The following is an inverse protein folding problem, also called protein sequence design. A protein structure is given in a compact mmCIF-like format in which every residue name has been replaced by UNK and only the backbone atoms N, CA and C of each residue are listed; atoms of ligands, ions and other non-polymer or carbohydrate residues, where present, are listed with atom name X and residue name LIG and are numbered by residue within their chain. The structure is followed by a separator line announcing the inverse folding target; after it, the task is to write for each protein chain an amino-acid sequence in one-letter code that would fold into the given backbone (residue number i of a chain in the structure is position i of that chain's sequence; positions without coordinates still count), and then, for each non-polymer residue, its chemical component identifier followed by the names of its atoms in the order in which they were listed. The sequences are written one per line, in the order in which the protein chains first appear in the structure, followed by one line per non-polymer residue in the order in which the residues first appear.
data_IF_340822116484
#
_entry.id   IF_340822116484
#
_cell.length_a   1.000
_cell.length_b   1.000
_cell.length_c   1.000
_cell.angle_alpha   90.00
_cell.angle_beta   90.00
_cell.angle_gamma   90.00
#
_symmetry.space_group_name_H-M   'P 1'
#
loop_
_entity.id
_entity.type
_entity.pdbx_description
1 polymer ?
#
# COMPACT_ATOMS: atom_id res chain seq x y z
N UNK A 1 27.87 -33.89 24.63
CA UNK A 1 26.48 -33.73 24.55
C UNK A 1 25.62 -32.64 24.89
N UNK A 2 25.35 -32.07 24.13
CA UNK A 2 23.84 -31.22 24.61
C UNK A 2 23.25 -30.53 23.71
N UNK A 3 22.30 -31.33 23.22
CA UNK A 3 21.08 -30.77 22.26
C UNK A 3 20.31 -29.83 22.74
N UNK A 4 20.00 -28.43 22.43
CA UNK A 4 18.90 -27.42 23.23
C UNK A 4 17.85 -28.09 22.40
N UNK A 5 16.81 -28.51 22.87
CA UNK A 5 15.54 -28.40 21.87
C UNK A 5 14.74 -27.48 22.16
N UNK A 6 14.43 -26.33 21.14
CA UNK A 6 13.85 -25.49 21.07
C UNK A 6 12.49 -26.08 20.87
N UNK A 7 10.88 -25.74 21.92
CA UNK A 7 9.98 -25.62 21.77
C UNK A 7 9.17 -25.16 20.65
N UNK A 8 8.79 -25.74 19.71
CA UNK A 8 7.81 -25.43 18.61
C UNK A 8 6.33 -24.83 19.67
N UNK A 9 5.90 -23.63 19.57
CA UNK A 9 4.19 -22.72 19.87
C UNK A 9 3.72 -22.95 18.56
N UNK A 10 2.93 -24.14 18.61
CA UNK A 10 1.79 -24.00 17.29
C UNK A 10 0.37 -23.09 17.69
N UNK A 11 0.16 -21.74 17.37
CA UNK A 11 -0.71 -21.31 18.29
C UNK A 11 -1.80 -20.90 16.65
N UNK A 12 -2.51 -21.86 16.64
CA UNK A 12 -3.31 -21.98 15.30
C UNK A 12 -4.82 -22.04 16.07
N UNK A 13 -5.12 -20.32 14.69
CA UNK A 13 -6.81 -20.31 14.93
C UNK A 13 -7.31 -19.57 13.57
N UNK A 14 -8.34 -20.73 13.38
CA UNK A 14 -9.29 -20.22 12.23
C UNK A 14 -10.26 -21.21 12.15
N UNK A 15 -11.40 -20.81 12.50
CA UNK A 15 -12.94 -21.42 12.35
C UNK A 15 -13.49 -21.01 10.78
N UNK A 16 -13.46 -21.98 10.18
CA UNK A 16 -14.83 -21.84 9.37
C UNK A 16 -15.58 -23.32 8.86
N UNK A 17 -17.00 -22.92 9.33
CA UNK A 17 -18.24 -24.19 9.36
C UNK A 17 -18.21 -25.31 7.81
N UNK A 18 -18.13 -26.59 8.89
CA UNK A 18 -18.71 -27.96 8.27
C UNK A 18 -19.74 -27.54 7.28
N UNK A 19 -19.73 -27.93 5.83
CA UNK A 19 -21.08 -27.86 5.37
C UNK A 19 -21.00 -29.49 4.50
N UNK A 20 -21.68 -30.81 5.56
CA UNK A 20 -21.62 -31.83 4.48
C UNK A 20 -22.55 -32.11 3.70
N UNK A 21 -21.40 -32.84 2.17
CA UNK A 21 -22.51 -33.27 0.95
C UNK A 21 -22.35 -32.38 -0.07
N UNK A 22 -20.62 -32.91 -0.71
CA UNK A 22 -20.81 -33.01 -2.00
C UNK A 22 -19.61 -33.22 -2.28
N UNK A 23 -19.57 -34.65 -2.82
CA UNK A 23 -17.96 -35.68 -3.11
C UNK A 23 -17.42 -34.57 -5.00
N UNK A 24 -16.98 -33.44 -4.12
CA UNK A 24 -15.69 -33.24 -5.32
C UNK A 24 -14.79 -32.94 -4.89
N UNK A 25 -13.50 -33.45 -5.02
CA UNK A 25 -12.40 -33.77 -4.26
C UNK A 25 -11.60 -32.48 -5.17
N UNK A 26 -11.70 -31.40 -5.43
CA UNK A 26 -10.74 -30.38 -5.83
C UNK A 26 -9.91 -29.45 -4.84
N UNK A 27 -8.80 -30.04 -4.72
CA UNK A 27 -7.84 -29.29 -4.40
C UNK A 27 -8.06 -27.96 -2.80
N UNK A 28 -8.13 -28.41 -1.84
CA UNK A 28 -7.94 -27.76 -0.67
C UNK A 28 -6.63 -27.51 -0.41
N UNK A 29 -6.06 -27.53 -1.37
CA UNK A 29 -4.54 -26.82 -1.08
C UNK A 29 -4.35 -25.97 0.19
N UNK A 30 -4.44 -26.34 1.13
CA UNK A 30 -3.93 -25.40 2.50
C UNK A 30 -2.55 -24.57 1.62
N UNK A 31 -2.76 -23.79 1.32
CA UNK A 31 -1.85 -22.90 1.02
C UNK A 31 -1.48 -22.01 1.90
N UNK A 32 -0.03 -23.02 2.27
CA UNK A 32 0.87 -22.52 2.84
C UNK A 32 2.35 -21.30 2.26
N UNK A 33 1.82 -20.19 2.65
CA UNK A 33 2.41 -18.91 2.44
C UNK A 33 4.20 -19.73 1.45
N UNK A 34 3.98 -19.25 0.41
CA UNK A 34 5.29 -19.86 0.20
C UNK A 34 6.70 -19.33 0.19
N UNK A 35 7.62 -19.54 0.52
CA UNK A 35 8.86 -18.86 1.40
C UNK A 35 9.16 -17.64 0.52
N UNK A 36 8.68 -16.84 -0.50
CA UNK A 36 8.30 -15.73 -1.03
C UNK A 36 7.47 -14.41 -0.95
N UNK A 37 6.45 -14.79 -0.34
CA UNK A 37 5.14 -14.04 0.34
C UNK A 37 5.86 -12.99 1.41
N UNK A 38 5.73 -12.39 1.69
CA UNK A 38 5.79 -11.48 2.23
C UNK A 38 4.77 -11.72 3.81
N UNK A 39 5.33 -11.62 4.64
CA UNK A 39 4.97 -11.92 5.99
C UNK A 39 3.73 -10.33 6.75
N UNK A 40 4.33 -9.75 6.34
CA UNK A 40 3.95 -8.20 6.64
C UNK A 40 3.61 -7.23 5.55
N UNK A 41 3.44 -5.96 6.38
CA UNK A 41 2.95 -4.98 5.27
C UNK A 41 4.26 -4.16 4.86
N UNK A 42 4.87 -3.80 5.71
CA UNK A 42 7.01 -3.79 5.63
C UNK A 42 7.66 -4.59 4.40
N UNK A 43 7.72 -5.70 4.69
CA UNK A 43 7.91 -6.98 3.49
C UNK A 43 7.47 -6.74 2.26
N UNK A 44 6.31 -6.80 2.33
CA UNK A 44 5.33 -6.60 1.12
C UNK A 44 5.93 -5.04 0.09
N UNK A 45 6.04 -4.09 0.78
CA UNK A 45 6.46 -2.95 0.45
C UNK A 45 7.81 -2.98 -0.09
N UNK A 46 8.66 -3.34 0.57
CA UNK A 46 10.00 -3.75 0.50
C UNK A 46 10.09 -4.61 -0.82
N UNK A 47 9.47 -5.78 -1.06
CA UNK A 47 9.68 -6.65 -2.25
C UNK A 47 9.03 -5.97 -3.35
N UNK A 48 8.17 -5.20 -3.32
CA UNK A 48 7.34 -4.53 -4.09
C UNK A 48 8.27 -3.28 -4.78
N UNK A 49 8.98 -2.82 -3.98
CA UNK A 49 10.27 -1.62 -4.18
C UNK A 49 11.30 -2.41 -5.07
N UNK A 50 11.93 -3.42 -4.99
CA UNK A 50 12.95 -3.95 -5.45
C UNK A 50 12.27 -4.47 -6.83
N UNK A 51 10.79 -4.78 -7.10
CA UNK A 51 10.52 -5.24 -8.05
C UNK A 51 10.17 -3.98 -9.08
N UNK A 52 9.90 -2.71 -8.48
CA UNK A 52 9.98 -1.73 -9.20
C UNK A 52 11.43 -1.29 -9.64
N UNK A 53 12.61 -1.59 -8.84
CA UNK A 53 13.56 -1.10 -9.76
C UNK A 53 14.66 -2.18 -10.43
N UNK A 54 13.66 -3.50 -11.12
CA UNK A 54 13.88 -4.68 -11.87
C UNK A 54 12.85 -4.18 -12.82
N UNK A 55 11.75 -3.10 -12.89
CA UNK A 55 10.71 -2.92 -14.18
C UNK A 55 10.27 -3.99 -13.86
N UNK A 56 9.61 -4.88 -13.40
CA UNK A 56 8.37 -5.50 -13.09
C UNK A 56 7.52 -5.04 -12.37
N UNK A 57 6.61 -4.17 -12.95
CA UNK A 57 5.55 -3.50 -12.63
C UNK A 57 4.34 -4.14 -12.09
N UNK A 58 4.17 -5.00 -12.80
CA UNK A 58 2.94 -6.45 -12.64
C UNK A 58 3.09 -6.62 -11.57
N UNK A 59 4.11 -7.16 -10.92
CA UNK A 59 4.79 -8.30 -9.93
C UNK A 59 4.50 -7.24 -8.96
N UNK A 60 5.05 -5.81 -9.18
CA UNK A 60 5.44 -5.25 -7.86
C UNK A 60 4.15 -4.47 -7.59
N UNK A 61 2.97 -4.66 -8.37
CA UNK A 61 1.60 -4.34 -7.92
C UNK A 61 0.88 -5.26 -7.27
N UNK A 62 1.08 -6.72 -7.65
CA UNK A 62 0.50 -7.30 -6.43
C UNK A 62 1.26 -7.90 -5.56
N UNK A 63 2.46 -7.04 -4.84
CA UNK A 63 3.09 -7.25 -3.44
C UNK A 63 2.63 -5.93 -2.66
N UNK A 64 2.71 -4.96 -3.46
CA UNK A 64 1.78 -3.39 -2.88
C UNK A 64 0.06 -4.05 -2.34
N UNK A 65 -0.20 -4.61 -3.51
CA UNK A 65 -1.81 -5.07 -2.78
C UNK A 65 -2.11 -5.88 -1.73
N UNK A 66 -0.90 -6.36 -1.69
CA UNK A 66 -0.88 -7.39 -0.08
C UNK A 66 -0.91 -6.99 1.39
N UNK A 67 -0.76 -5.03 0.77
CA UNK A 67 -0.23 -4.62 2.07
C UNK A 67 -1.60 -4.14 2.96
N UNK A 68 -2.86 -4.42 2.67
CA UNK A 68 -4.16 -4.49 2.73
C UNK A 68 -4.86 -5.33 3.75
N UNK A 69 -4.27 -6.54 3.42
CA UNK A 69 -4.58 -7.62 4.26
C UNK A 69 -3.69 -8.49 4.81
N UNK A 70 -2.17 -7.77 4.92
CA UNK A 70 -1.32 -8.12 5.89
C UNK A 70 -0.85 -7.56 7.04
N UNK A 71 -0.22 -7.87 8.22
CA UNK A 71 -0.42 -7.16 9.82
C UNK A 71 0.51 -6.28 9.15
N UNK A 72 0.35 -5.19 9.73
CA UNK A 72 1.58 -3.92 9.53
C UNK A 72 2.66 -4.32 10.77
N UNK A 73 3.69 -3.76 10.36
CA UNK A 73 5.09 -3.37 10.50
C UNK A 73 5.22 -3.35 12.09
N UNK A 74 4.27 -2.51 12.68
CA UNK A 74 3.76 -2.19 13.91
C UNK A 74 4.89 -1.88 14.77
N UNK A 75 5.97 -1.18 14.65
CA UNK A 75 6.99 -1.09 15.04
C UNK A 75 7.29 -1.63 16.28
N UNK A 76 7.90 -3.19 15.97
CA UNK A 76 8.12 -4.05 17.03
C UNK A 76 8.47 -3.74 18.35
N UNK A 77 7.81 -3.31 19.62
CA UNK A 77 8.63 -3.06 20.88
C UNK A 77 9.50 -4.36 21.09
N UNK A 78 8.87 -5.08 21.01
CA UNK A 78 9.56 -6.51 21.34
C UNK A 78 8.94 -7.88 20.46
N UNK A 79 9.96 -8.45 19.63
CA UNK A 79 9.43 -9.73 19.03
C UNK A 79 8.72 -10.61 19.61
N UNK A 80 7.43 -11.09 19.23
CA UNK A 80 6.45 -12.02 19.81
C UNK A 80 5.26 -11.56 20.97
N UNK A 81 5.18 -9.65 20.81
CA UNK A 81 4.34 -8.84 22.07
C UNK A 81 3.10 -8.57 20.71
N UNK A 82 1.73 -8.94 21.30
CA UNK A 82 0.45 -8.98 20.73
C UNK A 82 0.10 -7.70 19.85
N UNK A 83 0.57 -6.61 20.51
CA UNK A 83 -0.34 -5.15 20.48
C UNK A 83 0.05 -4.62 19.41
N UNK A 84 -0.55 -4.40 17.97
CA UNK A 84 -0.43 -3.51 16.77
C UNK A 84 -0.28 -4.34 15.33
N UNK A 85 -0.48 -5.91 15.20
CA UNK A 85 -0.25 -6.89 14.62
C UNK A 85 -1.74 -7.23 13.74
N UNK A 86 -2.91 -6.39 13.23
CA UNK A 86 -3.85 -7.26 12.90
C UNK A 86 -3.63 -6.37 10.95
N UNK A 87 -3.20 -5.21 11.18
CA UNK A 87 -3.65 -4.42 9.61
C UNK A 87 -2.43 -3.01 9.46
N UNK A 88 -2.16 -3.16 8.60
CA UNK A 88 -1.16 -2.00 8.40
C UNK A 88 -1.52 -0.50 8.81
N UNK A 89 -0.34 -0.10 9.38
CA UNK A 89 -0.38 0.99 9.49
C UNK A 89 -0.86 2.22 8.44
N UNK A 90 -1.58 3.85 8.60
CA UNK A 90 -2.18 4.55 7.84
C UNK A 90 -0.93 4.86 6.58
N UNK A 91 0.30 4.73 7.49
CA UNK A 91 2.12 5.37 6.95
C UNK A 91 2.19 4.54 5.89
N UNK A 92 1.84 3.00 6.29
CA UNK A 92 2.23 1.90 5.51
C UNK A 92 1.19 2.12 4.09
N UNK A 93 0.30 2.07 4.43
CA UNK A 93 -0.97 2.29 3.36
C UNK A 93 -0.92 2.90 2.54
N UNK A 94 -0.96 4.53 2.89
CA UNK A 94 0.03 5.12 2.02
C UNK A 94 1.12 4.89 1.14
N UNK A 95 1.91 4.72 1.68
CA UNK A 95 3.13 4.03 1.17
C UNK A 95 2.95 3.35 -0.51
N UNK A 96 2.55 2.51 0.56
CA UNK A 96 1.82 1.70 -0.78
C UNK A 96 0.78 1.97 -2.04
N UNK A 97 0.02 2.81 -1.57
CA UNK A 97 -0.81 3.54 -2.40
C UNK A 97 0.11 4.44 -3.73
N UNK A 98 0.84 4.79 -3.06
CA UNK A 98 2.14 6.15 -3.40
C UNK A 98 2.86 5.46 -4.46
N UNK A 99 3.24 3.94 -4.21
CA UNK A 99 3.84 2.63 -5.44
C UNK A 99 3.06 2.48 -6.39
N UNK A 100 2.08 1.68 -5.65
CA UNK A 100 1.05 1.48 -6.97
C UNK A 100 0.22 2.55 -8.02
N UNK A 101 0.55 4.11 -7.66
CA UNK A 101 0.63 5.06 -8.29
C UNK A 101 1.83 4.85 -9.23
N UNK A 102 2.72 4.91 -8.80
CA UNK A 102 4.20 5.01 -9.57
C UNK A 102 3.87 4.18 -10.85
N UNK A 103 3.73 2.67 -10.63
CA UNK A 103 3.77 1.24 -10.60
C UNK A 103 2.78 1.40 -12.24
N UNK A 104 1.59 2.22 -11.81
CA UNK A 104 0.26 2.10 -12.54
C UNK A 104 0.59 3.16 -13.80
N UNK A 105 1.05 4.66 -13.16
CA UNK A 105 1.73 5.47 -14.25
C UNK A 105 2.90 4.63 -15.05
N UNK A 106 4.17 4.23 -14.97
CA UNK A 106 5.04 3.25 -15.21
C UNK A 106 4.11 2.61 -16.45
N UNK A 107 3.31 1.73 -16.30
CA UNK A 107 2.40 1.10 -16.96
C UNK A 107 1.96 1.77 -18.46
N UNK A 108 1.28 3.08 -17.92
CA UNK A 108 0.40 3.62 -19.01
C UNK A 108 -1.04 3.28 -18.54
N UNK A 109 -1.26 2.79 -17.31
CA UNK A 109 -2.70 2.52 -16.53
C UNK A 109 -3.23 3.81 -15.90
N UNK A 110 -3.36 4.52 -16.86
CA UNK A 110 -3.74 6.37 -16.59
C UNK A 110 -4.96 6.44 -15.27
N UNK A 111 -5.77 5.66 -15.26
CA UNK A 111 -6.85 5.58 -14.97
C UNK A 111 -6.70 4.95 -13.36
N UNK A 112 -5.83 4.04 -13.28
CA UNK A 112 -6.09 2.94 -11.99
C UNK A 112 -4.69 4.15 -11.31
N UNK A 113 -3.81 4.66 -12.33
CA UNK A 113 -2.50 5.39 -11.30
C UNK A 113 -3.26 6.85 -10.79
N UNK A 114 -3.91 7.00 -11.48
CA UNK A 114 -5.06 8.22 -10.69
C UNK A 114 -6.25 8.18 -9.18
N UNK A 115 -6.56 6.96 -9.49
CA UNK A 115 -7.16 6.27 -8.31
C UNK A 115 -6.72 6.00 -7.34
N UNK A 116 -5.36 5.54 -7.38
CA UNK A 116 -4.31 5.29 -6.42
C UNK A 116 -3.81 6.54 -5.80
N UNK A 117 -3.69 7.49 -6.38
CA UNK A 117 -3.13 9.20 -6.08
C UNK A 117 -4.21 9.62 -4.71
N UNK A 118 -5.58 9.69 -5.70
CA UNK A 118 -6.56 10.24 -5.02
C UNK A 118 -6.63 9.42 -3.24
N UNK A 119 -6.61 7.91 -3.84
CA UNK A 119 -6.79 6.90 -2.35
C UNK A 119 -5.62 7.59 -1.20
N UNK A 120 -4.10 7.63 -2.18
CA UNK A 120 -3.09 7.95 -1.36
C UNK A 120 -3.60 9.37 -0.12
N UNK A 121 -3.93 10.27 -1.11
CA UNK A 121 -4.62 11.62 -0.26
C UNK A 121 -5.71 11.57 0.64
N UNK A 122 -6.73 10.31 0.57
CA UNK A 122 -7.57 10.16 1.65
C UNK A 122 -7.28 9.51 2.27
N UNK A 123 -5.88 8.89 2.29
CA UNK A 123 -5.31 8.25 3.09
C UNK A 123 -4.63 9.25 4.67
N UNK A 124 -4.31 10.47 4.09
CA UNK A 124 -3.67 11.47 5.17
C UNK A 124 -2.11 11.84 4.42
N UNK A 125 -1.76 11.28 3.27
CA UNK A 125 -0.75 11.22 2.52
C UNK A 125 -0.23 13.16 2.31
N UNK A 126 0.58 13.18 3.23
CA UNK A 126 0.91 14.78 3.00
C UNK A 126 2.20 15.74 2.49
N UNK A 127 3.11 14.61 1.67
CA UNK A 127 3.72 15.00 0.73
C UNK A 127 3.67 15.42 -0.28
N UNK A 128 2.98 16.54 -0.96
CA UNK A 128 2.81 16.85 -1.92
C UNK A 128 3.67 17.03 -3.35
N UNK A 129 4.51 17.51 -2.50
CA UNK A 129 5.98 17.68 -3.42
C UNK A 129 6.65 16.35 -3.67
N UNK A 130 6.97 15.29 -3.55
CA UNK A 130 7.28 13.89 -3.48
C UNK A 130 5.73 14.10 -4.89
N UNK A 131 4.85 14.09 -4.69
CA UNK A 131 3.83 13.60 -5.81
C UNK A 131 3.50 14.60 -7.28
N UNK A 132 4.50 15.57 -6.86
CA UNK A 132 4.57 16.82 -8.12
C UNK A 132 6.19 16.32 -8.76
N UNK A 133 6.91 15.88 -7.94
CA UNK A 133 8.52 16.17 -9.02
C UNK A 133 8.83 14.50 -9.25
N UNK A 134 7.83 13.76 -8.86
CA UNK A 134 8.09 12.43 -9.12
C UNK A 134 8.11 11.88 -10.42
N UNK A 135 9.24 11.39 -10.95
CA UNK A 135 9.68 11.02 -12.67
C UNK A 135 8.40 9.99 -12.99
N UNK A 136 8.58 8.69 -11.92
CA UNK A 136 7.52 8.17 -12.50
C UNK A 136 6.21 8.40 -12.24
N UNK A 137 5.67 9.33 -11.52
CA UNK A 137 4.51 9.75 -11.51
C UNK A 137 4.66 10.84 -12.71
N UNK A 138 5.57 10.97 -14.20
CA UNK A 138 5.73 12.40 -14.87
C UNK A 138 4.37 11.97 -16.00
N UNK A 139 3.83 11.15 -16.35
CA UNK A 139 2.65 10.24 -17.08
C UNK A 139 1.36 11.08 -16.88
N UNK A 140 1.05 10.42 -15.55
CA UNK A 140 0.21 10.89 -14.57
C UNK A 140 0.24 12.53 -14.52
N UNK A 141 1.03 12.88 -13.91
CA UNK A 141 1.27 14.84 -14.07
C UNK A 141 0.64 15.46 -15.26
N UNK A 142 0.64 14.49 -16.53
CA UNK A 142 -0.14 14.95 -17.51
C UNK A 142 -1.01 15.18 -18.02
N UNK A 143 -1.71 14.58 -17.15
CA UNK A 143 -3.70 14.61 -16.80
C UNK A 143 -4.12 15.43 -16.16
N UNK A 144 -5.04 16.04 -16.86
CA UNK A 144 -5.90 17.21 -16.14
C UNK A 144 -6.68 16.92 -15.02
N UNK A 145 -6.90 15.92 -14.79
CA UNK A 145 -7.45 15.15 -13.90
C UNK A 145 -6.38 14.98 -12.26
N UNK A 146 -5.31 14.86 -13.11
CA UNK A 146 -4.24 14.92 -11.53
C UNK A 146 -4.52 16.42 -11.14
N UNK A 147 -4.16 17.59 -11.71
CA UNK A 147 -4.52 18.68 -11.05
C UNK A 147 -6.14 18.84 -10.47
N UNK A 148 -6.75 18.17 -10.93
CA UNK A 148 -8.49 18.56 -10.12
C UNK A 148 -8.14 17.68 -8.63
N UNK A 149 -7.62 16.63 -8.63
CA UNK A 149 -7.32 15.97 -7.23
C UNK A 149 -6.80 16.71 -6.34
N UNK A 150 -4.92 17.20 -6.86
CA UNK A 150 -4.39 18.02 -6.15
C UNK A 150 -5.52 19.46 -5.94
N UNK A 151 -6.30 19.85 -6.39
CA UNK A 151 -7.08 21.08 -5.93
C UNK A 151 -7.82 20.67 -5.20
N UNK A 152 -8.52 19.84 -5.10
CA UNK A 152 -9.40 18.81 -4.14
C UNK A 152 -8.77 18.99 -2.66
N UNK A 153 -7.69 18.31 -2.43
CA UNK A 153 -7.06 18.25 -1.09
C UNK A 153 -6.59 19.31 -0.98
N UNK A 154 -5.87 20.30 -1.62
CA UNK A 154 -5.01 21.64 -1.33
C UNK A 154 -6.22 22.74 -0.64
N UNK A 155 -7.29 22.85 -1.23
CA UNK A 155 -8.79 23.71 -0.82
C UNK A 155 -9.31 22.82 0.43
N UNK A 156 -9.15 21.13 0.57
CA UNK A 156 -9.61 20.89 2.28
C UNK A 156 -8.89 21.01 3.35
N UNK A 157 -7.81 21.16 3.00
CA UNK A 157 -6.10 21.68 3.53
C UNK A 157 -6.64 22.59 4.49
N UNK A 158 -6.17 23.80 3.40
CA UNK A 158 -6.56 25.54 3.81
C UNK A 158 -7.74 25.70 4.43
N UNK A 159 -8.56 25.28 4.17
CA UNK A 159 -10.37 25.07 4.85
C UNK A 159 -10.32 24.69 6.33
N UNK A 160 -9.92 23.52 6.24
CA UNK A 160 -9.07 22.98 7.82
C UNK A 160 -8.37 23.33 8.19
N UNK A 161 -7.61 24.11 8.40
CA UNK A 161 -6.34 24.99 8.85
C UNK A 161 -6.47 26.66 9.44
N UNK A 162 -7.67 26.53 9.46
CA UNK A 162 -8.28 28.31 9.23
C UNK A 162 -7.63 29.34 8.62
N UNK A 163 -6.17 29.17 7.93
CA UNK A 163 -5.30 29.91 7.37
C UNK A 163 -5.84 30.03 6.06
N UNK A 164 -6.73 31.40 5.75
CA UNK A 164 -6.84 31.51 4.57
C UNK A 164 -5.18 32.19 4.18
N UNK A 165 -4.44 30.97 3.75
CA UNK A 165 -3.22 31.97 2.80
C UNK A 165 -3.76 33.30 1.65
N UNK A 166 -3.11 34.34 2.17
CA UNK A 166 -3.38 35.53 0.99
C UNK A 166 -3.21 35.26 -0.64
N UNK A 167 -1.89 33.89 -0.39
CA UNK A 167 -1.90 33.59 -2.09
C UNK A 167 -2.78 32.96 -2.67
N UNK A 168 -3.89 33.23 -2.87
CA UNK A 168 -4.88 33.26 -3.29
C UNK A 168 -4.79 33.75 -4.98
N UNK A 169 -3.49 33.58 -5.49
CA UNK A 169 -3.18 33.36 -6.44
C UNK A 169 -2.62 32.18 -7.58
N UNK A 170 -3.84 32.22 -8.14
CA UNK A 170 -4.30 30.90 -9.18
C UNK A 170 -2.95 30.57 -9.56
N UNK A 171 -2.83 29.12 -8.55
CA UNK A 171 -1.25 28.07 -9.58
C UNK A 171 -1.72 27.62 -10.91
N UNK A 172 -2.88 28.05 -11.27
CA UNK A 172 -3.08 27.06 -12.41
C UNK A 172 -2.80 28.33 -14.14
N UNK A 173 -2.70 29.78 -13.70
CA UNK A 173 -2.45 30.55 -14.74
C UNK A 173 -0.97 30.08 -15.13
N UNK A 174 0.50 29.08 -15.35
CA UNK A 174 1.40 29.42 -15.36
C UNK A 174 1.70 28.24 -16.54
N UNK A 175 0.80 27.67 -16.74
CA UNK A 175 1.31 26.72 -17.97
C UNK A 175 0.29 26.90 -19.60
#
# INVERSE_FOLDING_TARGET
MLQKRRTDVKVRARWIVYNSDTEDSEQAEDAFASSDDPINAAEAIEMGQDLCSEGKYEDAVGKFQQVFTLPGSGAMRYKGTVKEISCASPGEESAALYNLACCYSQMGSMDQALEAVDSCLENGFSDFDSLKQDPDLEAVRKDVRFNAILLKYNNLLSNLSGKKDGSNKQWWERW
#
